data_IF_152233155976
#
_entry.id   IF_152233155976
#
_cell.length_a   1.000
_cell.length_b   1.000
_cell.length_c   1.000
_cell.angle_alpha   90.00
_cell.angle_beta   90.00
_cell.angle_gamma   90.00
#
_symmetry.space_group_name_H-M   'P 1'
#
loop_
_entity.id
_entity.type
_entity.pdbx_description
1 polymer ?
#
# COMPACT_ATOMS: atom_id res chain seq x y z
N UNK A 1 -1.84 -14.08 27.10
CA UNK A 1 -2.93 -13.37 27.12
C UNK A 1 -2.48 -12.54 25.30
N UNK A 2 -4.21 -13.05 24.96
CA UNK A 2 -4.40 -12.23 23.89
C UNK A 2 -3.79 -10.68 23.56
N UNK A 3 -3.17 -10.58 22.53
CA UNK A 3 -3.34 -8.87 22.51
C UNK A 3 -4.65 -8.31 21.84
N UNK A 4 -4.58 -7.02 22.11
CA UNK A 4 -5.80 -5.90 22.18
C UNK A 4 -6.20 -6.07 20.76
N UNK A 5 -5.09 -5.78 19.44
CA UNK A 5 -5.11 -6.02 18.16
C UNK A 5 -5.83 -7.13 17.62
N UNK A 6 -5.34 -8.45 18.24
CA UNK A 6 -6.13 -9.36 17.96
C UNK A 6 -7.67 -9.58 17.84
N UNK A 7 -7.83 -9.36 19.32
CA UNK A 7 -9.22 -9.35 19.60
C UNK A 7 -9.92 -8.16 18.82
N UNK A 8 -9.55 -7.10 18.58
CA UNK A 8 -9.97 -6.37 17.52
C UNK A 8 -10.33 -6.49 15.97
N UNK A 9 -9.19 -6.96 15.88
CA UNK A 9 -9.12 -8.04 14.25
C UNK A 9 -10.06 -9.13 13.90
N UNK A 10 -10.44 -9.84 14.85
CA UNK A 10 -11.22 -10.92 14.99
C UNK A 10 -12.56 -10.15 14.76
N UNK A 11 -13.01 -9.69 15.51
CA UNK A 11 -14.35 -9.03 15.23
C UNK A 11 -14.92 -7.98 14.25
N UNK A 12 -13.58 -7.27 13.55
CA UNK A 12 -13.75 -6.80 12.37
C UNK A 12 -13.90 -7.84 11.94
N UNK A 13 -13.04 -8.75 11.27
CA UNK A 13 -13.33 -9.64 10.47
C UNK A 13 -14.46 -10.82 10.57
N UNK A 14 -14.90 -10.67 11.91
CA UNK A 14 -16.15 -11.33 11.67
C UNK A 14 -17.30 -10.69 10.92
N UNK A 15 -17.29 -9.17 11.43
CA UNK A 15 -18.32 -8.28 10.52
C UNK A 15 -18.18 -8.62 8.65
N UNK A 16 -16.80 -8.47 8.55
CA UNK A 16 -16.46 -8.82 7.15
C UNK A 16 -16.47 -9.85 6.46
N UNK A 17 -16.75 -10.69 7.02
CA UNK A 17 -16.73 -12.34 6.82
C UNK A 17 -18.49 -12.46 6.61
N UNK A 18 -19.59 -12.06 7.58
CA UNK A 18 -20.79 -12.26 7.67
C UNK A 18 -21.43 -11.44 6.24
N UNK A 19 -21.24 -10.12 6.44
CA UNK A 19 -21.20 -8.95 5.01
C UNK A 19 -20.69 -9.99 3.60
N UNK A 20 -19.78 -10.46 3.69
CA UNK A 20 -19.58 -10.91 2.76
C UNK A 20 -20.16 -12.46 2.26
N UNK A 21 -20.58 -13.52 3.21
CA UNK A 21 -21.20 -14.46 3.15
C UNK A 21 -22.67 -14.61 3.24
N UNK A 22 -23.37 -13.07 3.83
CA UNK A 22 -24.91 -13.16 3.53
C UNK A 22 -24.84 -12.32 2.34
N UNK A 23 -23.89 -11.75 1.61
CA UNK A 23 -23.89 -10.78 0.20
C UNK A 23 -23.89 -12.31 -0.73
N UNK A 24 -23.31 -12.91 -0.53
CA UNK A 24 -23.00 -13.98 -1.76
C UNK A 24 -24.47 -14.62 -1.30
N UNK A 25 -24.78 -15.33 -0.69
CA UNK A 25 -26.40 -16.12 -0.13
C UNK A 25 -27.34 -15.26 -0.51
N UNK A 26 -27.29 -13.93 -0.68
CA UNK A 26 -28.75 -13.05 -1.43
C UNK A 26 -28.03 -12.94 -2.71
N UNK A 27 -27.06 -13.25 -3.52
CA UNK A 27 -26.85 -13.15 -4.98
C UNK A 27 -27.08 -14.73 -5.31
N UNK A 28 -27.66 -15.47 -4.83
CA UNK A 28 -27.72 -17.13 -5.10
C UNK A 28 -29.28 -16.61 -4.78
N UNK A 29 -29.75 -15.97 -4.34
CA UNK A 29 -31.45 -16.23 -4.16
C UNK A 29 -32.04 -15.14 -5.20
N UNK A 30 -31.32 -14.32 -5.78
CA UNK A 30 -31.83 -13.37 -6.66
C UNK A 30 -32.74 -14.12 -7.95
N UNK A 31 -33.25 -15.65 -7.51
CA UNK A 31 -33.57 -16.56 -8.56
C UNK A 31 -35.56 -16.58 -7.74
N UNK A 32 -35.08 -15.82 -6.84
CA UNK A 32 -36.36 -16.06 -5.79
C UNK A 32 -37.37 -14.75 -6.24
N UNK A 33 -38.42 -14.75 -6.03
CA UNK A 33 -39.48 -13.78 -6.54
C UNK A 33 -39.27 -12.40 -5.39
N UNK A 34 -38.54 -11.30 -6.10
CA UNK A 34 -38.43 -10.16 -5.71
C UNK A 34 -39.33 -9.52 -4.64
N UNK A 35 -40.75 -9.89 -4.39
CA UNK A 35 -41.50 -10.09 -3.16
C UNK A 35 -40.97 -10.43 -1.86
N UNK A 36 -40.43 -11.64 -2.12
CA UNK A 36 -40.11 -12.35 -0.67
C UNK A 36 -38.61 -11.74 -0.66
N UNK A 37 -38.14 -11.15 -1.40
CA UNK A 37 -36.40 -10.87 -1.41
C UNK A 37 -36.10 -9.27 -0.56
N UNK A 38 -37.16 -8.73 -1.20
CA UNK A 38 -37.43 -7.20 -0.74
C UNK A 38 -38.25 -7.10 1.01
N UNK A 39 -39.33 -7.83 0.96
CA UNK A 39 -40.03 -8.23 2.67
C UNK A 39 -39.27 -8.70 3.67
N UNK A 40 -38.55 -9.55 3.00
CA UNK A 40 -37.53 -10.37 4.14
C UNK A 40 -36.23 -9.98 4.01
N UNK A 41 -35.85 -9.21 3.59
CA UNK A 41 -33.84 -8.90 3.73
C UNK A 41 -33.35 -8.90 4.73
N UNK A 42 -33.99 -8.41 6.02
CA UNK A 42 -33.82 -8.21 7.20
C UNK A 42 -33.96 -9.29 8.08
N UNK A 43 -35.15 -10.05 7.94
CA UNK A 43 -35.45 -11.23 8.56
C UNK A 43 -33.90 -12.46 7.82
N UNK A 44 -33.66 -12.45 6.92
CA UNK A 44 -32.80 -13.54 6.23
C UNK A 44 -31.41 -13.27 6.49
N UNK A 45 -30.85 -11.67 6.81
CA UNK A 45 -29.61 -11.31 7.23
C UNK A 45 -29.64 -11.79 8.52
N UNK A 46 -30.75 -11.57 9.55
CA UNK A 46 -30.62 -11.56 10.91
C UNK A 46 -30.58 -13.81 11.02
N UNK A 47 -31.31 -14.49 10.25
CA UNK A 47 -31.12 -15.83 10.39
C UNK A 47 -29.88 -16.01 9.92
N UNK A 48 -29.28 -15.88 8.73
CA UNK A 48 -27.95 -16.35 8.63
C UNK A 48 -26.86 -15.52 9.27
N UNK A 49 -27.24 -14.45 9.61
CA UNK A 49 -25.73 -14.43 10.78
C UNK A 49 -26.03 -15.22 12.34
N UNK A 50 -27.02 -15.68 12.48
CA UNK A 50 -27.96 -16.19 13.63
C UNK A 50 -26.76 -17.77 13.62
N UNK A 51 -27.81 -18.14 12.25
CA UNK A 51 -26.90 -19.81 11.91
C UNK A 51 -25.53 -19.65 11.97
N UNK A 52 -24.72 -18.61 11.01
CA UNK A 52 -22.94 -18.63 11.27
C UNK A 52 -22.45 -18.48 12.64
N UNK A 53 -22.92 -17.49 13.87
CA UNK A 53 -22.61 -17.56 14.88
C UNK A 53 -22.73 -18.71 15.54
N UNK A 54 -24.13 -19.35 15.19
CA UNK A 54 -24.72 -20.54 16.17
C UNK A 54 -23.79 -21.45 15.81
N UNK A 55 -23.28 -21.98 14.17
CA UNK A 55 -22.49 -23.23 13.87
C UNK A 55 -21.32 -22.81 14.32
N UNK A 56 -20.22 -21.85 14.43
CA UNK A 56 -19.28 -21.34 14.69
C UNK A 56 -19.01 -21.63 16.07
N UNK A 57 -19.75 -20.62 16.94
CA UNK A 57 -19.94 -20.40 18.40
C UNK A 57 -19.72 -22.08 19.47
N UNK A 58 -20.90 -23.00 18.54
CA UNK A 58 -21.02 -23.61 19.38
C UNK A 58 -19.71 -25.69 19.02
N UNK A 59 -19.30 -25.31 17.66
CA UNK A 59 -18.42 -26.46 17.32
C UNK A 59 -17.32 -26.25 17.38
N UNK A 60 -16.17 -24.64 17.47
CA UNK A 60 -15.18 -24.19 17.64
C UNK A 60 -15.01 -23.21 18.61
N UNK A 61 -16.20 -23.22 19.76
CA UNK A 61 -16.18 -22.50 20.98
C UNK A 61 -15.41 -21.15 20.69
N UNK A 62 -15.47 -20.36 19.43
CA UNK A 62 -15.19 -19.52 18.89
C UNK A 62 -15.84 -18.75 17.57
N UNK A 63 -15.97 -17.37 17.49
CA UNK A 63 -16.66 -16.81 15.88
C UNK A 63 -15.65 -17.29 15.00
N UNK A 64 -15.93 -16.95 13.70
CA UNK A 64 -15.16 -17.39 12.89
C UNK A 64 -13.81 -16.30 12.42
N UNK A 65 -13.94 -15.14 12.87
CA UNK A 65 -12.30 -14.34 13.01
C UNK A 65 -11.78 -14.79 13.95
N UNK A 66 -12.42 -15.26 15.20
CA UNK A 66 -11.42 -15.78 16.14
C UNK A 66 -10.83 -17.12 15.76
N UNK A 67 -11.58 -17.72 15.24
CA UNK A 67 -11.15 -19.16 15.04
C UNK A 67 -9.89 -19.28 14.31
N UNK A 68 -10.36 -18.46 13.09
CA UNK A 68 -9.07 -17.48 12.09
C UNK A 68 -7.68 -16.77 12.49
N UNK A 69 -7.79 -16.07 13.58
CA UNK A 69 -6.76 -15.40 14.39
C UNK A 69 -6.38 -16.63 15.62
N UNK A 70 -6.61 -17.27 15.54
CA UNK A 70 -6.19 -18.33 17.02
C UNK A 70 -6.81 -18.05 18.41
N UNK A 71 -7.98 -17.42 18.37
CA UNK A 71 -8.68 -16.96 19.30
C UNK A 71 -9.88 -18.01 19.58
N UNK A 72 -10.03 -18.38 20.97
CA UNK A 72 -11.20 -18.66 21.29
C UNK A 72 -11.88 -18.32 22.81
N UNK A 73 -13.21 -18.44 22.97
CA UNK A 73 -13.68 -18.18 24.44
C UNK A 73 -13.14 -19.82 25.46
N UNK A 74 -12.68 -19.24 26.18
CA UNK A 74 -12.74 -20.01 27.45
C UNK A 74 -13.48 -20.97 27.68
N UNK A 75 -13.20 -22.53 27.49
CA UNK A 75 -14.40 -23.63 27.53
C UNK A 75 -15.36 -23.23 28.47
N UNK A 76 -14.25 -23.47 30.00
CA UNK A 76 -15.14 -23.39 31.16
C UNK A 76 -16.09 -22.08 31.28
N UNK A 77 -16.22 -21.23 30.95
CA UNK A 77 -16.90 -20.26 30.92
C UNK A 77 -18.33 -19.94 29.82
N UNK A 78 -18.77 -21.04 29.04
CA UNK A 78 -19.30 -21.05 27.82
C UNK A 78 -20.12 -21.71 28.14
N UNK A 79 -21.00 -21.84 28.89
CA UNK A 79 -22.41 -23.01 28.96
C UNK A 79 -23.41 -22.85 27.89
N UNK A 80 -24.27 -23.41 27.42
CA UNK A 80 -25.26 -23.29 26.19
C UNK A 80 -26.15 -22.07 26.70
N UNK A 81 -26.50 -21.97 27.14
CA UNK A 81 -27.27 -20.58 28.39
C UNK A 81 -26.79 -19.40 28.38
N UNK A 82 -25.12 -19.37 28.27
CA UNK A 82 -24.99 -17.88 27.78
C UNK A 82 -24.47 -18.08 26.23
N UNK A 83 -24.45 -18.75 25.48
CA UNK A 83 -24.01 -18.92 24.27
C UNK A 83 -25.24 -18.75 23.34
N UNK A 84 -26.89 -19.08 23.80
CA UNK A 84 -27.72 -18.69 23.29
C UNK A 84 -27.75 -17.11 23.41
N UNK A 85 -27.79 -16.69 25.20
CA UNK A 85 -27.91 -15.14 25.33
C UNK A 85 -26.76 -14.41 24.39
N UNK A 86 -25.50 -14.92 24.43
CA UNK A 86 -24.77 -14.18 23.93
C UNK A 86 -25.58 -13.72 21.97
N UNK A 87 -25.28 -14.74 21.36
CA UNK A 87 -26.19 -15.23 20.35
C UNK A 87 -27.86 -13.61 20.16
N UNK A 88 -28.32 -13.87 20.67
CA UNK A 88 -29.24 -13.31 21.07
C UNK A 88 -29.11 -11.75 21.22
N UNK A 89 -28.21 -11.58 21.94
CA UNK A 89 -27.94 -9.83 22.12
C UNK A 89 -27.43 -9.51 20.82
N UNK A 90 -26.33 -10.54 20.50
CA UNK A 90 -25.50 -9.99 19.54
C UNK A 90 -26.40 -9.82 17.64
N UNK A 91 -26.97 -10.79 17.75
CA UNK A 91 -27.63 -10.58 16.61
C UNK A 91 -29.27 -9.61 16.28
N UNK A 92 -29.70 -9.79 17.90
CA UNK A 92 -31.33 -8.96 18.24
C UNK A 92 -30.34 -7.65 18.39
N UNK A 93 -29.61 -7.28 18.70
CA UNK A 93 -28.88 -5.94 18.96
C UNK A 93 -29.07 -5.27 17.59
N UNK A 94 -28.06 -6.15 16.34
CA UNK A 94 -28.21 -5.29 15.29
C UNK A 94 -29.16 -5.39 14.55
N UNK A 95 -30.35 -6.65 14.83
CA UNK A 95 -31.52 -6.56 13.97
C UNK A 95 -32.62 -5.37 14.51
N UNK A 96 -32.71 -4.88 15.85
CA UNK A 96 -33.14 -3.86 16.15
C UNK A 96 -32.62 -2.37 15.81
N UNK A 97 -31.66 -2.16 16.06
CA UNK A 97 -31.01 -1.35 15.06
C UNK A 97 -31.12 -1.62 13.64
N UNK A 98 -30.96 -1.90 13.08
CA UNK A 98 -31.56 -1.91 10.93
C UNK A 98 -33.02 -2.09 11.26
N UNK A 99 -33.66 -2.22 11.97
CA UNK A 99 -35.08 -2.35 11.83
C UNK A 99 -35.45 -0.56 12.55
N UNK A 100 -34.48 0.26 13.17
CA UNK A 100 -34.92 1.16 13.74
C UNK A 100 -34.61 2.68 12.79
N UNK A 101 -33.74 2.09 12.02
CA UNK A 101 -32.52 2.83 11.17
C UNK A 101 -33.75 2.92 9.95
N UNK A 102 -34.38 1.76 10.01
CA UNK A 102 -35.50 1.15 8.37
C UNK A 102 -36.94 2.10 8.90
N UNK A 103 -37.28 3.44 8.60
CA UNK A 103 -38.27 3.68 9.04
C UNK A 103 -39.78 3.19 8.12
N UNK A 104 -39.80 1.77 8.56
CA UNK A 104 -41.04 1.17 8.06
C UNK A 104 -42.15 1.48 8.99
N UNK A 105 -43.12 2.37 8.34
CA UNK A 105 -44.26 3.03 8.70
C UNK A 105 -45.39 2.21 10.14
N UNK A 106 -45.47 1.23 10.61
CA UNK A 106 -46.33 0.23 11.21
C UNK A 106 -45.57 -0.22 12.40
N UNK A 107 -44.78 -0.05 13.05
CA UNK A 107 -44.33 -0.96 14.08
C UNK A 107 -44.40 -0.82 15.69
N UNK A 108 -44.32 0.33 15.92
CA UNK A 108 -44.61 0.90 17.44
C UNK A 108 -45.12 2.42 17.33
N UNK A 109 -45.91 2.70 17.88
CA UNK A 109 -46.25 4.26 18.65
C UNK A 109 -45.18 4.97 19.13
N UNK A 110 -43.97 4.42 19.80
CA UNK A 110 -43.19 5.57 20.89
C UNK A 110 -41.84 5.38 20.23
N UNK A 111 -41.59 5.71 18.47
CA UNK A 111 -40.55 5.65 17.86
C UNK A 111 -39.55 6.57 18.64
N UNK A 112 -39.79 7.80 19.52
CA UNK A 112 -38.90 8.44 19.98
C UNK A 112 -38.21 7.39 21.21
N UNK A 113 -39.06 6.94 22.06
CA UNK A 113 -38.06 6.07 23.00
C UNK A 113 -37.48 4.62 22.95
N UNK A 114 -37.67 4.20 21.43
CA UNK A 114 -36.71 3.21 20.86
C UNK A 114 -35.72 3.95 19.97
N UNK A 115 -35.57 5.14 19.32
CA UNK A 115 -34.13 5.86 19.27
C UNK A 115 -33.57 6.18 20.76
N UNK A 116 -34.15 6.86 21.61
CA UNK A 116 -33.51 7.11 22.53
C UNK A 116 -32.33 5.95 23.20
N UNK A 117 -33.44 4.38 23.32
CA UNK A 117 -33.08 2.98 23.67
C UNK A 117 -31.52 2.89 23.01
N UNK A 118 -31.86 2.87 21.10
CA UNK A 118 -31.17 3.05 20.58
C UNK A 118 -29.71 3.75 20.31
N UNK A 119 -29.64 5.03 20.93
CA UNK A 119 -28.80 6.03 21.63
C UNK A 119 -27.55 5.99 22.98
N UNK A 120 -28.82 4.93 23.98
CA UNK A 120 -27.99 4.57 24.83
C UNK A 120 -27.04 3.14 24.90
N UNK A 121 -27.68 2.32 23.89
CA UNK A 121 -26.93 1.44 23.42
C UNK A 121 -25.73 1.86 22.87
N UNK A 122 -25.93 3.17 21.62
CA UNK A 122 -24.59 3.28 21.22
C UNK A 122 -23.27 3.63 22.24
N UNK A 123 -24.04 4.56 23.03
CA UNK A 123 -23.17 5.25 24.12
C UNK A 123 -22.50 3.69 24.78
N UNK A 124 -23.38 3.43 25.43
CA UNK A 124 -22.83 2.11 26.01
C UNK A 124 -21.77 1.62 25.56
N UNK A 125 -22.21 1.21 24.13
CA UNK A 125 -20.90 0.80 22.95
C UNK A 125 -19.82 1.08 23.21
N UNK A 126 -19.87 2.48 22.97
CA UNK A 126 -19.06 3.46 22.58
C UNK A 126 -17.97 3.62 24.18
N UNK A 127 -18.57 3.76 25.45
CA UNK A 127 -18.25 3.73 27.00
C UNK A 127 -17.59 2.00 26.87
N UNK A 128 -17.64 0.90 26.50
CA UNK A 128 -17.48 -0.41 26.59
C UNK A 128 -16.39 -0.27 26.20
N UNK A 129 -16.19 0.60 24.09
CA UNK A 129 -14.70 0.22 23.76
C UNK A 129 -13.70 1.33 24.09
N UNK A 130 -13.92 2.02 25.11
CA UNK A 130 -12.97 2.86 25.73
C UNK A 130 -12.32 1.94 26.81
N UNK A 131 -13.18 1.20 27.68
CA UNK A 131 -13.01 0.55 28.64
C UNK A 131 -12.26 -1.09 28.33
N UNK A 132 -12.30 -1.17 27.48
CA UNK A 132 -11.93 -2.25 25.93
C UNK A 132 -10.37 -1.46 25.65
N UNK A 133 -10.29 -0.33 25.68
CA UNK A 133 -8.81 -0.07 25.21
C UNK A 133 -7.89 -0.05 26.35
N UNK A 134 -8.26 0.36 27.65
CA UNK A 134 -7.72 0.33 28.86
C UNK A 134 -7.22 -1.09 29.40
N UNK A 135 -8.54 -2.05 29.34
CA UNK A 135 -8.01 -3.05 30.05
C UNK A 135 -7.84 -4.15 28.79
N UNK A 136 -8.53 -4.30 28.01
CA UNK A 136 -8.28 -5.30 27.15
C UNK A 136 -8.12 -6.92 26.99
N UNK A 137 -9.97 -6.64 27.60
CA UNK A 137 -10.39 -7.95 27.93
C UNK A 137 -11.70 -8.20 27.46
N UNK A 138 -12.68 -7.41 27.30
CA UNK A 138 -14.02 -7.50 26.82
C UNK A 138 -14.18 -6.55 25.71
N UNK A 139 -14.37 -7.16 23.86
CA UNK A 139 -14.26 -6.38 22.94
C UNK A 139 -15.86 -5.84 22.54
N UNK A 140 -16.81 -6.77 22.86
CA UNK A 140 -17.89 -6.29 23.10
C UNK A 140 -18.62 -6.07 24.11
N UNK A 141 -19.69 -5.35 24.13
CA UNK A 141 -20.97 -5.45 25.23
C UNK A 141 -21.33 -6.54 25.82
N UNK A 142 -21.69 -6.75 24.93
CA UNK A 142 -22.17 -8.46 24.87
C UNK A 142 -21.25 -9.47 25.78
N UNK A 143 -20.05 -9.25 25.06
CA UNK A 143 -19.14 -10.19 25.98
C UNK A 143 -18.45 -9.73 27.48
N UNK A 144 -18.71 -8.28 27.66
CA UNK A 144 -18.53 -7.55 29.10
C UNK A 144 -19.75 -8.70 30.00
N UNK A 145 -21.21 -8.27 29.66
CA UNK A 145 -22.27 -8.53 30.23
C UNK A 145 -21.90 -9.84 30.60
N UNK A 146 -21.58 -10.90 29.59
CA UNK A 146 -21.58 -12.39 29.82
C UNK A 146 -20.56 -13.03 30.44
N UNK A 147 -19.34 -12.05 30.92
CA UNK A 147 -18.08 -12.13 31.54
C UNK A 147 -17.50 -13.22 30.41
N UNK A 148 -17.39 -13.38 29.13
CA UNK A 148 -16.88 -14.34 28.63
C UNK A 148 -15.45 -14.09 28.25
N UNK A 149 -14.33 -14.37 28.76
CA UNK A 149 -12.88 -14.21 28.40
C UNK A 149 -12.51 -14.95 27.24
N UNK A 150 -11.67 -14.16 26.74
CA UNK A 150 -11.04 -14.84 25.36
C UNK A 150 -9.62 -15.47 25.41
N UNK A 151 -9.21 -16.78 24.89
CA UNK A 151 -8.22 -17.16 25.13
C UNK A 151 -6.99 -17.86 23.75
N UNK A 152 -5.85 -17.68 23.68
CA UNK A 152 -5.23 -17.90 22.64
C UNK A 152 -4.97 -19.09 22.35
N UNK A 153 -5.11 -20.03 21.16
CA UNK A 153 -5.26 -21.40 20.93
C UNK A 153 -4.05 -21.39 20.17
N UNK A 154 -3.27 -20.24 19.65
CA UNK A 154 -2.04 -20.43 18.86
C UNK A 154 -0.86 -19.20 19.16
N UNK A 155 0.28 -19.17 19.73
CA UNK A 155 0.64 -18.29 19.71
C UNK A 155 1.31 -17.73 18.02
N UNK A 156 0.59 -16.44 17.77
CA UNK A 156 0.18 -16.36 16.53
C UNK A 156 1.94 -15.37 16.45
N UNK A 157 3.21 -15.67 15.90
CA UNK A 157 3.80 -15.30 15.38
C UNK A 157 3.32 -14.67 14.12
N UNK A 158 3.10 -12.73 14.39
CA UNK A 158 3.08 -11.90 13.74
C UNK A 158 4.72 -11.66 12.76
N UNK A 159 4.09 -12.52 11.80
CA UNK A 159 5.34 -12.21 10.63
C UNK A 159 5.23 -11.07 9.74
N UNK A 160 6.14 -9.88 10.55
CA UNK A 160 6.47 -8.78 9.92
C UNK A 160 7.27 -8.91 8.28
N UNK A 161 7.34 -10.01 7.70
CA UNK A 161 8.31 -9.88 6.63
C UNK A 161 7.73 -9.18 5.54
N UNK A 162 6.45 -9.09 4.89
CA UNK A 162 5.79 -8.75 4.28
C UNK A 162 6.26 -7.21 4.65
N UNK A 163 6.04 -6.41 5.61
CA UNK A 163 5.71 -4.85 5.88
C UNK A 163 7.21 -4.41 5.99
N UNK A 164 7.76 -5.40 6.57
CA UNK A 164 9.56 -5.06 6.09
C UNK A 164 9.73 -4.90 4.52
N UNK A 165 9.96 -5.89 4.10
CA UNK A 165 10.19 -6.25 2.48
C UNK A 165 9.64 -4.56 2.17
N UNK A 166 7.82 -4.11 2.32
CA UNK A 166 7.48 -3.58 1.70
C UNK A 166 8.48 -1.89 2.49
N UNK A 167 8.78 -1.63 3.23
CA UNK A 167 9.12 -0.74 4.28
C UNK A 167 10.95 -0.77 3.73
N UNK A 168 11.28 -1.72 3.58
CA UNK A 168 13.03 -1.87 3.21
C UNK A 168 12.65 -1.11 1.66
N UNK A 169 11.82 -1.54 0.41
CA UNK A 169 11.78 -1.51 -0.48
C UNK A 169 11.16 0.40 -1.30
N UNK A 170 10.43 1.22 0.04
CA UNK A 170 9.87 2.17 -0.28
C UNK A 170 11.83 3.25 0.27
N UNK A 171 11.74 3.04 1.69
CA UNK A 171 13.06 3.26 1.75
C UNK A 171 14.14 3.32 0.77
N UNK A 172 14.13 2.05 0.56
CA UNK A 172 15.35 1.86 -0.96
C UNK A 172 15.57 3.12 -1.94
N UNK A 173 13.93 3.32 -2.98
CA UNK A 173 13.72 3.78 -3.85
C UNK A 173 13.42 5.31 -3.34
N UNK A 174 12.92 5.62 -2.51
CA UNK A 174 13.60 7.17 -2.18
C UNK A 174 14.84 7.56 -2.03
N UNK A 175 15.72 6.64 -1.56
CA UNK A 175 17.13 6.61 -1.49
C UNK A 175 17.80 6.68 -2.73
N UNK A 176 17.23 6.13 -3.32
CA UNK A 176 17.73 6.04 -4.97
C UNK A 176 17.05 7.13 -5.84
N UNK A 177 16.00 8.00 -5.25
CA UNK A 177 15.49 9.10 -6.19
C UNK A 177 16.30 10.61 -5.70
N UNK A 178 16.71 10.75 -4.73
CA UNK A 178 17.74 11.42 -3.97
C UNK A 178 19.37 11.22 -4.21
N UNK A 179 19.30 9.76 -4.05
CA UNK A 179 21.15 9.73 -4.78
C UNK A 179 21.18 9.97 -6.48
N UNK A 180 20.40 9.64 -6.92
CA UNK A 180 20.26 9.65 -8.64
C UNK A 180 20.34 10.80 -9.69
N UNK A 181 19.92 11.68 -9.18
CA UNK A 181 20.40 12.92 -9.76
C UNK A 181 22.03 13.72 -8.72
N UNK A 182 22.18 13.47 -8.15
CA UNK A 182 23.41 13.54 -7.68
C UNK A 182 24.84 13.01 -8.43
N UNK A 183 24.21 11.73 -9.27
CA UNK A 183 25.21 11.01 -9.82
C UNK A 183 25.61 11.76 -11.15
N UNK A 184 26.67 12.08 -11.38
CA UNK A 184 26.74 12.34 -13.12
C UNK A 184 26.79 11.68 -13.76
N UNK A 185 25.75 11.45 -14.25
CA UNK A 185 25.50 10.54 -15.43
C UNK A 185 26.71 10.32 -16.97
N UNK A 186 26.97 11.59 -16.77
CA UNK A 186 27.81 12.08 -18.65
C UNK A 186 29.28 11.99 -17.88
N UNK A 187 29.87 12.02 -16.34
CA UNK A 187 31.02 11.40 -16.23
C UNK A 187 31.09 9.70 -16.13
N UNK A 188 29.78 9.32 -15.60
CA UNK A 188 30.34 7.44 -15.41
C UNK A 188 29.95 7.09 -16.88
N UNK A 189 29.06 7.80 -18.01
CA UNK A 189 29.03 7.33 -19.43
C UNK A 189 31.05 7.21 -20.46
N UNK A 190 31.28 8.59 -20.01
CA UNK A 190 32.36 8.71 -20.15
C UNK A 190 33.68 7.85 -19.81
N UNK A 191 33.43 7.76 -18.50
CA UNK A 191 34.77 6.86 -17.78
C UNK A 191 34.46 5.21 -18.49
N UNK A 192 33.18 5.02 -18.50
CA UNK A 192 32.92 3.47 -18.70
C UNK A 192 33.41 3.25 -20.47
N UNK A 193 32.74 4.19 -21.33
CA UNK A 193 33.40 4.19 -22.62
C UNK A 193 35.13 4.42 -22.83
N UNK A 194 35.65 5.21 -22.17
CA UNK A 194 37.00 5.21 -22.05
C UNK A 194 37.78 3.88 -21.85
N UNK A 195 37.33 3.33 -20.60
CA UNK A 195 37.07 1.62 -19.87
C UNK A 195 36.94 1.00 -20.98
N UNK A 196 35.88 0.36 -21.95
CA UNK A 196 35.73 -0.21 -22.89
C UNK A 196 36.35 -0.17 -24.32
N UNK A 197 36.75 0.97 -24.52
CA UNK A 197 37.55 1.55 -25.70
C UNK A 197 39.39 1.62 -25.85
N UNK A 198 39.33 1.51 -24.23
CA UNK A 198 41.12 1.67 -24.04
C UNK A 198 42.00 0.18 -24.19
N UNK A 199 41.11 -0.68 -24.76
CA UNK A 199 42.01 -1.72 -25.38
C UNK A 199 42.30 -1.24 -27.24
N UNK A 200 41.84 -0.66 -27.60
CA UNK A 200 41.62 -0.10 -29.46
C UNK A 200 42.74 0.68 -29.72
N UNK A 201 43.13 1.51 -28.86
CA UNK A 201 44.33 2.96 -28.84
C UNK A 201 45.55 2.53 -28.64
N UNK A 202 46.69 1.79 -29.12
CA UNK A 202 48.02 2.26 -28.67
C UNK A 202 48.90 2.24 -30.37
N UNK A 203 48.15 3.14 -31.32
CA UNK A 203 49.07 3.73 -32.25
C UNK A 203 49.06 4.97 -32.26
N UNK A 204 50.95 4.94 -31.76
CA UNK A 204 51.18 6.21 -31.48
C UNK A 204 51.76 6.99 -32.63
N UNK A 205 50.66 7.52 -33.88
CA UNK A 205 50.70 8.00 -34.76
C UNK A 205 51.20 9.16 -34.76
N UNK A 206 51.86 10.35 -34.72
CA UNK A 206 51.98 11.73 -34.59
C UNK A 206 50.93 12.57 -35.04
N UNK A 207 50.49 13.62 -33.89
CA UNK A 207 49.24 13.93 -34.11
C UNK A 207 49.61 15.29 -34.56
N UNK A 208 49.26 15.28 -36.05
CA UNK A 208 48.87 17.10 -37.13
C UNK A 208 47.98 17.28 -36.50
N UNK A 209 48.00 18.13 -36.13
CA UNK A 209 46.97 19.57 -36.11
C UNK A 209 45.96 19.82 -37.20
N UNK A 210 45.01 19.70 -37.33
CA UNK A 210 44.13 20.09 -38.37
C UNK A 210 42.98 20.90 -38.15
N UNK A 211 43.31 22.22 -38.90
CA UNK A 211 42.25 23.19 -38.70
C UNK A 211 40.80 22.55 -38.97
N UNK A 212 39.74 22.70 -38.72
CA UNK A 212 38.31 22.07 -38.76
C UNK A 212 37.75 23.40 -40.17
N UNK A 213 37.13 22.79 -41.11
CA UNK A 213 37.01 23.39 -41.78
C UNK A 213 35.18 23.55 -41.71
N UNK A 214 34.52 24.29 -41.55
CA UNK A 214 33.23 24.99 -41.29
C UNK A 214 32.24 24.86 -42.96
N UNK A 215 31.20 23.85 -42.94
CA UNK A 215 30.40 24.07 -44.44
C UNK A 215 29.34 24.19 -43.48
N UNK A 216 28.33 24.73 -44.62
CA UNK A 216 26.43 24.38 -44.32
C UNK A 216 25.84 22.92 -43.17
N UNK A 217 27.10 22.36 -43.43
CA UNK A 217 26.25 20.76 -42.73
C UNK A 217 27.26 20.36 -41.85
N UNK A 218 27.82 21.59 -41.25
CA UNK A 218 28.79 21.08 -39.77
C UNK A 218 27.69 20.92 -38.40
N UNK A 219 27.88 19.68 -38.19
CA UNK A 219 27.11 19.58 -36.79
C UNK A 219 28.44 19.72 -35.57
N UNK A 220 27.98 20.37 -34.37
CA UNK A 220 28.33 19.42 -33.13
C UNK A 220 28.32 18.25 -32.88
N UNK A 221 29.25 17.62 -32.57
CA UNK A 221 29.73 16.52 -32.18
C UNK A 221 29.29 15.93 -30.48
N UNK A 222 29.29 16.85 -29.88
CA UNK A 222 28.06 16.46 -28.98
C UNK A 222 27.21 16.51 -28.63
N UNK A 223 26.06 17.88 -29.35
CA UNK A 223 24.61 17.87 -29.06
C UNK A 223 24.24 17.47 -30.62
N UNK A 224 25.13 17.87 -31.85
CA UNK A 224 24.14 17.06 -33.17
C UNK A 224 23.85 18.00 -33.96
N UNK A 225 23.54 19.53 -33.23
CA UNK A 225 22.85 20.58 -33.60
C UNK A 225 24.22 21.75 -34.45
N UNK A 226 23.54 22.47 -34.66
CA UNK A 226 24.19 23.79 -35.57
C UNK A 226 24.94 24.53 -34.82
N UNK A 227 26.38 24.34 -34.94
CA UNK A 227 26.96 24.73 -33.61
C UNK A 227 27.45 25.96 -33.52
N UNK A 228 27.04 26.70 -31.76
CA UNK A 228 26.69 27.60 -31.62
C UNK A 228 28.13 28.34 -30.51
N UNK A 229 28.67 29.40 -31.53
CA UNK A 229 29.88 29.90 -30.95
C UNK A 229 31.08 28.50 -31.65
N UNK A 230 31.21 28.20 -32.74
CA UNK A 230 31.86 27.34 -32.84
C UNK A 230 33.55 27.23 -32.00
N UNK A 231 34.03 25.90 -31.68
CA UNK A 231 34.94 25.39 -31.10
C UNK A 231 36.21 24.47 -31.01
N UNK A 232 36.86 24.24 -31.13
CA UNK A 232 37.61 22.82 -31.52
C UNK A 232 38.74 23.22 -30.45
N UNK A 233 39.26 21.44 -30.58
CA UNK A 233 40.58 21.09 -29.79
C UNK A 233 41.53 20.53 -30.52
N UNK A 234 42.07 21.19 -30.66
CA UNK A 234 43.11 21.10 -32.11
C UNK A 234 42.93 20.44 -33.39
N UNK A 235 41.81 20.10 -33.07
CA UNK A 235 41.04 18.53 -34.08
C UNK A 235 40.33 19.39 -35.15
N UNK A 236 39.61 18.36 -35.86
CA UNK A 236 39.11 18.54 -37.53
C UNK A 236 37.70 18.44 -36.76
N UNK A 237 37.23 18.25 -35.59
CA UNK A 237 35.91 18.17 -34.93
C UNK A 237 35.44 19.64 -34.46
N UNK A 238 34.13 19.80 -34.61
CA UNK A 238 33.54 20.91 -34.23
C UNK A 238 32.49 20.82 -33.16
N UNK A 239 32.74 21.89 -32.13
CA UNK A 239 31.91 21.85 -30.82
C UNK A 239 31.19 23.40 -30.77
N UNK A 240 29.88 23.22 -30.02
CA UNK A 240 29.64 24.63 -29.73
C UNK A 240 30.60 24.66 -28.44
N UNK A 241 30.77 26.37 -27.76
CA UNK A 241 31.15 26.53 -26.48
C UNK A 241 30.80 26.25 -25.70
N UNK A 242 29.36 26.15 -25.22
CA UNK A 242 28.93 25.77 -24.38
C UNK A 242 28.92 24.09 -23.77
N UNK A 243 28.91 23.29 -25.08
CA UNK A 243 28.82 21.60 -24.95
C UNK A 243 30.11 21.55 -24.92
N UNK A 244 31.25 22.19 -25.13
CA UNK A 244 32.71 21.46 -24.40
C UNK A 244 33.06 22.11 -23.26
N UNK A 245 32.67 22.87 -23.09
CA UNK A 245 32.92 24.16 -21.58
C UNK A 245 32.00 23.42 -20.47
N UNK A 246 30.80 22.82 -21.07
CA UNK A 246 29.62 22.08 -20.25
C UNK A 246 30.96 20.51 -19.72
N UNK A 247 31.19 19.78 -20.89
CA UNK A 247 32.02 18.72 -20.90
C UNK A 247 33.62 18.66 -19.85
N UNK A 248 34.09 19.71 -19.87
CA UNK A 248 35.28 19.86 -19.25
C UNK A 248 34.81 20.25 -17.53
N UNK A 249 33.86 21.38 -17.20
CA UNK A 249 33.66 21.06 -16.43
C UNK A 249 33.28 19.83 -15.69
N UNK A 250 32.62 18.98 -16.55
CA UNK A 250 32.10 17.34 -16.11
C UNK A 250 33.68 16.29 -16.10
N UNK A 251 34.51 16.89 -16.72
CA UNK A 251 36.07 16.01 -17.01
C UNK A 251 36.85 16.64 -17.61
N UNK A 252 37.90 16.85 -16.89
CA UNK A 252 39.25 17.55 -17.09
C UNK A 252 40.10 17.57 -18.28
N UNK A 253 39.93 16.00 -18.18
CA UNK A 253 40.56 15.17 -19.46
C UNK A 253 39.22 14.87 -20.31
N UNK A 254 38.47 16.09 -20.84
CA UNK A 254 37.69 15.34 -21.83
C UNK A 254 38.27 15.27 -23.56
N UNK A 255 38.51 13.81 -23.80
CA UNK A 255 39.13 13.65 -25.20
C UNK A 255 37.77 13.79 -26.32
N UNK A 256 37.82 14.26 -27.47
CA UNK A 256 37.13 14.23 -28.83
C UNK A 256 36.43 12.86 -28.65
N UNK A 257 35.30 12.26 -28.73
CA UNK A 257 34.41 11.15 -28.89
C UNK A 257 34.25 10.68 -30.16
N UNK A 258 35.19 11.24 -31.33
CA UNK A 258 35.48 10.71 -32.38
C UNK A 258 36.97 10.35 -32.83
N UNK A 259 37.98 11.37 -32.48
CA UNK A 259 39.24 11.25 -32.96
C UNK A 259 40.06 11.13 -31.45
N UNK A 260 39.39 10.73 -30.28
CA UNK A 260 40.15 10.55 -28.96
C UNK A 260 41.55 11.35 -28.73
N UNK A 261 41.37 12.35 -29.50
CA UNK A 261 42.36 13.50 -29.01
C UNK A 261 42.16 14.59 -27.95
N UNK A 262 43.06 14.76 -26.87
CA UNK A 262 42.92 16.06 -25.43
C UNK A 262 43.99 16.59 -26.28
N UNK A 263 43.89 17.54 -25.83
CA UNK A 263 44.44 19.43 -25.83
C UNK A 263 44.24 20.09 -24.87
N UNK A 264 44.93 20.75 -23.94
CA UNK A 264 44.36 21.57 -22.96
C UNK A 264 43.70 22.78 -23.67
N UNK A 265 44.35 22.98 -24.56
CA UNK A 265 43.35 24.72 -25.01
C UNK A 265 42.28 24.75 -26.03
N UNK A 266 41.04 25.50 -25.48
CA UNK A 266 39.95 25.85 -26.68
C UNK A 266 40.19 26.72 -27.35
N UNK A 267 40.11 25.72 -28.82
CA UNK A 267 40.65 27.61 -30.50
C UNK A 267 39.30 27.83 -30.39
N UNK A 268 38.67 29.34 -30.93
CA UNK A 268 37.39 29.82 -31.20
C UNK A 268 37.88 29.06 -32.82
N UNK A 269 36.56 29.11 -33.69
CA UNK A 269 37.23 28.18 -35.18
C UNK A 269 37.05 29.89 -35.76
N UNK A 270 37.84 30.79 -36.36
CA UNK A 270 37.76 31.56 -37.00
C UNK A 270 37.34 31.41 -38.34
N UNK A 271 35.70 32.25 -38.25
CA UNK A 271 35.11 32.22 -40.01
C UNK A 271 36.24 33.60 -40.32
N UNK A 272 37.03 32.81 -41.71
CA UNK A 272 37.57 33.99 -42.75
C UNK A 272 36.49 33.97 -43.74
#
# INVERSE_FOLDING_TARGET
MVPRVTLLDAHVLDDHISKIFIGQTLKVLKFLPAWILNSCELELNAILQCLLTYYSVTKTKATFGQHLLGVRFKPDQLTDKKLALFQLFTVGANYIQSKVESPSKNFFNNINDLQSIVIIFKAASFLNFLLFLRQGKYPTLAERFLSLLQESTRQRNIEYTYMTRELLWHGFSELLLFTLPLINYQSIKHKVIRLINSKSHCDKKQWIGKMPLINARTVCTICQEKPILPHHINCSHIFCYYCISSMRMVDEKFECPECYHFENNILSVILD
#
